data_IF_941469696048
#
_entry.id   IF_941469696048
#
_cell.length_a   1.000
_cell.length_b   1.000
_cell.length_c   1.000
_cell.angle_alpha   90.00
_cell.angle_beta   90.00
_cell.angle_gamma   90.00
#
_symmetry.space_group_name_H-M   'P 1'
#
loop_
_entity.id
_entity.type
_entity.pdbx_description
1 polymer ?
#
# COMPACT_ATOMS: atom_id res chain seq x y z
N UNK A 1 -47.77 -4.93 -16.45
CA UNK A 1 -46.66 -4.62 -17.39
C UNK A 1 -46.76 -3.14 -18.16
N UNK A 2 -47.30 -3.48 -19.10
CA UNK A 2 -47.83 -2.86 -20.12
C UNK A 2 -48.05 -1.00 -19.93
N UNK A 3 -48.44 -0.59 -18.59
CA UNK A 3 -47.97 1.25 -18.18
C UNK A 3 -46.51 1.34 -18.28
N UNK A 4 -45.90 0.75 -17.67
CA UNK A 4 -44.42 0.56 -17.01
C UNK A 4 -43.57 1.46 -18.09
N UNK A 5 -43.80 0.12 -19.09
CA UNK A 5 -43.54 -0.03 -20.50
C UNK A 5 -43.32 1.22 -21.43
N UNK A 6 -45.04 1.53 -21.31
CA UNK A 6 -45.16 2.64 -22.13
C UNK A 6 -44.78 4.44 -21.30
N UNK A 7 -44.70 4.37 -20.34
CA UNK A 7 -44.51 5.37 -19.44
C UNK A 7 -42.75 5.73 -19.70
N UNK A 8 -42.48 4.71 -19.43
CA UNK A 8 -40.45 5.08 -20.23
C UNK A 8 -40.28 5.05 -21.45
N UNK A 9 -40.63 4.50 -22.75
CA UNK A 9 -41.12 4.90 -24.11
C UNK A 9 -41.14 6.09 -24.43
N UNK A 10 -42.46 6.62 -23.49
CA UNK A 10 -42.97 8.30 -23.36
C UNK A 10 -41.79 8.72 -23.03
N UNK A 11 -41.09 8.70 -21.62
CA UNK A 11 -40.10 9.73 -21.25
C UNK A 11 -39.01 9.75 -22.70
N UNK A 12 -38.46 8.51 -22.48
CA UNK A 12 -37.50 8.59 -23.71
C UNK A 12 -38.04 9.09 -25.34
N UNK A 13 -38.79 9.64 -25.36
CA UNK A 13 -39.18 10.35 -26.97
C UNK A 13 -39.44 11.78 -26.43
N UNK A 14 -39.61 12.08 -24.94
CA UNK A 14 -39.85 13.21 -24.56
C UNK A 14 -38.41 13.87 -24.74
N UNK A 15 -37.12 12.91 -24.33
CA UNK A 15 -36.00 13.42 -23.85
C UNK A 15 -35.39 14.06 -24.94
N UNK A 16 -35.24 12.74 -26.40
CA UNK A 16 -34.77 13.11 -27.72
C UNK A 16 -35.76 14.36 -28.18
N UNK A 17 -36.52 14.64 -27.70
CA UNK A 17 -37.63 16.49 -27.97
C UNK A 17 -36.77 17.36 -27.62
N UNK A 18 -36.03 17.21 -26.61
CA UNK A 18 -35.13 18.61 -25.90
C UNK A 18 -33.67 18.13 -25.87
N UNK A 19 -33.08 17.69 -27.13
CA UNK A 19 -31.78 17.68 -26.87
C UNK A 19 -30.65 17.76 -26.12
N UNK A 20 -31.09 19.26 -26.17
CA UNK A 20 -29.74 20.71 -25.14
C UNK A 20 -30.36 20.42 -23.54
N UNK A 21 -31.80 20.37 -23.60
CA UNK A 21 -31.84 20.28 -21.97
C UNK A 21 -31.17 18.62 -21.74
N UNK A 22 -31.60 17.65 -21.68
CA UNK A 22 -31.30 16.45 -21.71
C UNK A 22 -29.64 16.39 -21.70
N UNK A 23 -28.91 17.18 -22.42
CA UNK A 23 -27.44 16.74 -22.94
C UNK A 23 -27.25 17.78 -21.38
N UNK A 24 -27.74 18.63 -20.87
CA UNK A 24 -26.92 19.07 -19.48
C UNK A 24 -27.41 18.82 -18.48
N UNK A 25 -28.61 18.09 -18.21
CA UNK A 25 -29.26 17.22 -16.91
C UNK A 25 -27.70 16.05 -17.04
N UNK A 26 -28.14 15.15 -18.28
CA UNK A 26 -27.12 13.94 -18.32
C UNK A 26 -26.08 14.48 -17.83
N UNK A 27 -25.15 15.27 -18.55
CA UNK A 27 -23.78 15.90 -18.04
C UNK A 27 -23.90 15.88 -16.68
N UNK A 28 -24.35 17.12 -15.90
CA UNK A 28 -24.51 17.18 -14.43
C UNK A 28 -25.01 15.58 -13.57
N UNK A 29 -25.73 15.26 -14.09
CA UNK A 29 -25.76 13.71 -13.03
C UNK A 29 -24.72 13.37 -13.41
N UNK A 30 -23.80 12.91 -14.60
CA UNK A 30 -23.04 12.18 -14.92
C UNK A 30 -21.50 12.48 -14.02
N UNK A 31 -21.65 13.72 -13.99
CA UNK A 31 -20.71 14.97 -13.06
C UNK A 31 -20.98 14.75 -11.54
N UNK A 32 -22.20 14.38 -11.25
CA UNK A 32 -22.26 14.49 -9.96
C UNK A 32 -22.56 13.16 -9.34
N UNK A 33 -22.16 12.01 -10.50
CA UNK A 33 -21.90 10.16 -9.77
C UNK A 33 -20.54 9.90 -10.02
N UNK A 34 -20.23 10.65 -10.94
CA UNK A 34 -18.64 10.52 -11.58
C UNK A 34 -17.54 11.07 -10.26
N UNK A 35 -18.23 12.26 -9.56
CA UNK A 35 -17.20 13.19 -8.58
C UNK A 35 -17.59 11.87 -7.23
N UNK A 36 -18.50 11.84 -6.88
CA UNK A 36 -18.82 11.38 -5.56
C UNK A 36 -17.96 9.38 -5.42
N UNK A 37 -17.99 8.76 -6.87
CA UNK A 37 -17.57 7.22 -6.97
C UNK A 37 -16.17 7.63 -6.81
N UNK A 38 -15.36 8.88 -7.95
CA UNK A 38 -13.97 9.10 -7.74
C UNK A 38 -13.60 9.28 -6.22
N UNK A 39 -14.24 10.06 -5.34
CA UNK A 39 -13.95 10.17 -3.69
C UNK A 39 -13.82 9.14 -3.17
N UNK A 40 -14.93 7.97 -3.49
CA UNK A 40 -14.96 7.27 -2.44
C UNK A 40 -13.90 5.97 -2.85
N UNK A 41 -13.53 5.66 -4.26
CA UNK A 41 -12.90 5.12 -4.90
C UNK A 41 -11.39 5.36 -4.90
N UNK A 42 -11.28 6.25 -4.38
CA UNK A 42 -9.57 6.99 -3.52
C UNK A 42 -9.76 6.90 -2.02
N UNK A 43 -10.49 6.76 -1.82
CA UNK A 43 -10.99 6.50 0.18
C UNK A 43 -10.82 5.27 0.09
N UNK A 44 -11.40 4.13 -0.23
CA UNK A 44 -11.46 2.60 -0.25
C UNK A 44 -9.86 2.57 -0.98
N UNK A 45 -9.47 3.24 -1.94
CA UNK A 45 -8.30 2.67 -2.02
C UNK A 45 -6.67 3.06 -1.22
N UNK A 46 -6.91 4.18 -0.27
CA UNK A 46 -6.20 4.69 0.21
C UNK A 46 -6.47 4.19 1.91
N UNK A 47 -7.35 4.40 2.18
CA UNK A 47 -7.63 4.31 3.89
C UNK A 47 -8.06 3.08 4.07
N UNK A 48 -9.47 2.60 3.33
CA UNK A 48 -9.83 1.53 3.68
C UNK A 48 -9.62 0.09 2.97
N UNK A 49 -9.16 0.21 1.98
CA UNK A 49 -8.18 -1.48 2.21
C UNK A 49 -7.04 -1.71 2.82
N UNK A 50 -7.54 -2.55 3.66
CA UNK A 50 -6.53 -3.56 4.19
C UNK A 50 -4.93 -3.74 3.71
N UNK A 51 -4.28 -3.28 4.31
CA UNK A 51 -2.75 -3.67 4.20
C UNK A 51 -2.67 -4.69 3.94
N UNK A 52 -2.32 -5.43 2.41
CA UNK A 52 -1.94 -7.23 2.14
C UNK A 52 -1.18 -7.67 3.09
N UNK A 53 -1.02 -8.12 4.26
CA UNK A 53 -0.12 -8.64 5.46
C UNK A 53 -1.41 -9.49 6.22
N UNK A 54 -0.62 -10.73 6.65
CA UNK A 54 -1.59 -11.25 7.60
C UNK A 54 -2.03 -10.44 8.67
N UNK A 55 -3.50 -10.89 9.45
CA UNK A 55 -3.60 -10.21 10.39
C UNK A 55 -3.31 -8.50 10.55
N UNK A 56 -3.71 -7.60 9.77
CA UNK A 56 -3.94 -6.56 9.44
C UNK A 56 -4.21 -5.98 10.39
N UNK A 57 -5.09 -6.18 11.57
CA UNK A 57 -5.53 -5.54 12.93
C UNK A 57 -4.45 -5.67 13.83
N UNK A 58 -3.91 -6.56 13.79
CA UNK A 58 -3.00 -6.75 14.83
C UNK A 58 -1.84 -6.44 14.64
N UNK A 59 -1.22 -5.87 13.92
CA UNK A 59 -0.19 -4.98 13.61
C UNK A 59 0.05 -3.19 14.37
N UNK A 60 0.91 -3.03 15.23
CA UNK A 60 1.20 -1.77 16.01
C UNK A 60 2.50 -1.23 15.26
N UNK A 61 2.94 0.15 15.06
CA UNK A 61 3.98 0.80 15.25
C UNK A 61 4.68 1.24 16.36
N UNK A 62 5.00 0.75 17.00
CA UNK A 62 5.86 0.62 18.47
C UNK A 62 6.50 2.05 18.17
N UNK A 63 7.14 3.07 19.11
CA UNK A 63 8.02 4.04 18.83
C UNK A 63 8.49 4.29 20.65
N UNK A 64 9.74 5.06 20.63
CA UNK A 64 10.31 5.15 21.93
C UNK A 64 9.76 6.72 22.31
N UNK A 65 9.73 6.98 23.65
CA UNK A 65 9.68 8.46 23.88
C UNK A 65 10.71 9.01 24.91
N UNK A 66 11.51 9.75 23.84
CA UNK A 66 12.56 10.03 24.64
C UNK A 66 12.69 11.06 25.49
N UNK A 67 11.55 12.40 25.17
CA UNK A 67 11.16 13.45 25.96
C UNK A 67 9.63 13.27 25.55
N UNK A 68 9.01 14.59 26.24
CA UNK A 68 7.63 14.66 26.29
C UNK A 68 7.31 15.25 24.57
N UNK A 69 8.18 16.40 24.29
CA UNK A 69 8.33 16.83 23.34
C UNK A 69 9.00 15.84 21.73
N UNK A 70 9.12 14.78 21.75
CA UNK A 70 9.42 13.44 21.01
C UNK A 70 8.65 12.46 21.19
N UNK A 71 7.58 12.29 21.40
CA UNK A 71 6.77 11.24 21.66
C UNK A 71 6.76 9.74 20.41
N UNK A 72 7.72 10.40 19.70
CA UNK A 72 7.80 9.30 18.52
C UNK A 72 9.24 9.37 18.09
N UNK A 73 9.83 8.53 18.63
CA UNK A 73 11.35 8.05 18.20
C UNK A 73 12.07 7.21 17.75
N UNK A 74 12.28 7.05 16.76
CA UNK A 74 12.58 5.40 16.58
C UNK A 74 13.61 4.38 17.15
N UNK A 75 13.33 2.81 16.87
CA UNK A 75 13.98 2.66 18.55
C UNK A 75 15.20 1.90 17.62
N UNK A 76 16.35 1.87 18.56
CA UNK A 76 17.38 1.25 17.74
C UNK A 76 16.89 -0.26 18.10
N UNK A 77 17.92 -1.05 17.08
CA UNK A 77 17.91 -2.63 16.95
C UNK A 77 18.43 -3.68 18.28
N UNK A 78 18.90 -2.32 19.14
CA UNK A 78 19.35 -3.34 20.51
C UNK A 78 18.10 -3.54 21.40
N UNK A 79 17.49 -2.19 21.53
CA UNK A 79 16.59 -1.63 22.42
C UNK A 79 15.25 -2.66 21.95
N UNK A 80 14.76 -2.47 20.75
CA UNK A 80 14.14 -3.87 20.13
C UNK A 80 14.12 -5.07 20.43
N UNK A 81 15.51 -6.04 20.97
CA UNK A 81 15.75 -7.13 21.50
C UNK A 81 15.70 -7.03 22.65
N UNK A 82 15.58 -5.71 23.03
CA UNK A 82 15.43 -5.93 25.12
C UNK A 82 14.24 -5.35 25.40
N UNK A 83 12.75 -4.80 24.36
CA UNK A 83 11.86 -5.64 24.51
C UNK A 83 11.43 -6.63 24.37
N UNK A 84 11.86 -7.39 23.11
CA UNK A 84 11.47 -8.27 22.70
C UNK A 84 11.40 -9.43 23.80
N UNK A 85 12.73 -9.43 24.86
CA UNK A 85 12.98 -10.22 25.76
C UNK A 85 12.09 -9.89 27.20
N UNK A 86 11.95 -8.58 27.74
CA UNK A 86 11.02 -8.06 28.62
C UNK A 86 9.35 -8.46 28.34
N UNK A 87 9.02 -8.56 27.55
CA UNK A 87 7.58 -8.33 26.80
C UNK A 87 6.88 -9.92 26.34
N UNK A 88 6.10 -10.27 26.46
CA UNK A 88 5.15 -11.24 25.96
C UNK A 88 3.86 -10.96 25.32
N UNK A 89 3.81 -9.46 25.33
CA UNK A 89 2.61 -9.08 24.15
C UNK A 89 2.76 -8.81 22.87
N UNK A 90 4.05 -9.25 22.64
CA UNK A 90 4.00 -9.69 20.86
C UNK A 90 3.99 -10.55 20.51
N UNK A 91 3.09 -11.59 19.54
CA UNK A 91 3.47 -12.41 18.81
C UNK A 91 5.22 -12.47 17.92
N UNK A 92 5.13 -10.99 17.38
CA UNK A 92 6.03 -10.90 16.72
C UNK A 92 6.80 -9.88 16.97
N UNK A 93 8.24 -9.46 16.55
CA UNK A 93 8.71 -7.59 16.33
C UNK A 93 9.88 -7.86 15.06
N UNK A 94 9.66 -7.13 14.76
CA UNK A 94 10.55 -6.08 13.25
C UNK A 94 11.01 -4.95 13.65
N UNK A 95 12.03 -4.50 12.97
CA UNK A 95 12.12 -2.90 12.50
C UNK A 95 12.46 -2.68 11.25
N UNK A 96 12.28 -1.78 10.76
CA UNK A 96 12.03 -1.10 9.39
C UNK A 96 12.77 0.53 9.57
N UNK A 97 13.50 0.77 8.39
CA UNK A 97 13.63 2.14 8.84
C UNK A 97 12.41 2.96 7.69
N UNK A 98 11.93 4.00 8.42
CA UNK A 98 10.22 4.48 8.45
C UNK A 98 10.66 5.62 6.45
N UNK A 99 12.19 5.79 6.25
CA UNK A 99 12.37 6.32 4.98
C UNK A 99 13.09 5.76 4.18
N UNK A 100 12.73 5.76 2.89
CA UNK A 100 13.01 4.63 1.92
C UNK A 100 14.52 5.77 1.13
N UNK A 101 15.66 5.03 1.38
CA UNK A 101 16.89 5.63 0.14
C UNK A 101 16.89 5.65 -1.06
N UNK A 102 16.94 6.85 -1.71
CA UNK A 102 17.50 6.64 -3.14
C UNK A 102 19.17 6.43 -3.02
N UNK A 103 19.20 5.17 -3.88
CA UNK A 103 20.16 4.58 -4.16
C UNK A 103 20.86 3.97 -5.21
N UNK A 104 21.93 4.18 -5.89
CA UNK A 104 22.41 3.59 -7.31
C UNK A 104 23.14 2.33 -7.37
N UNK A 105 21.99 1.71 -7.69
CA UNK A 105 22.17 0.38 -8.21
C UNK A 105 22.89 -0.10 -9.55
N UNK A 106 24.19 -0.70 -9.06
CA UNK A 106 24.91 -1.06 -10.51
C UNK A 106 25.11 -2.77 -10.60
N UNK A 107 24.94 -2.66 -12.04
CA UNK A 107 25.35 -4.42 -11.62
C UNK A 107 26.32 -4.28 -12.88
N UNK A 108 27.45 -5.09 -12.87
CA UNK A 108 28.46 -5.28 -13.83
C UNK A 108 28.24 -5.26 -14.97
N UNK A 109 28.42 -4.37 -15.76
CA UNK A 109 28.61 -4.18 -17.30
C UNK A 109 27.28 -3.08 -17.74
N UNK A 110 26.26 -2.74 -16.48
CA UNK A 110 24.94 -2.22 -17.07
C UNK A 110 25.07 -0.53 -16.34
N UNK A 111 24.44 0.20 -16.95
CA UNK A 111 24.24 1.61 -16.54
C UNK A 111 23.63 1.18 -15.17
N UNK A 112 23.83 2.44 -13.90
CA UNK A 112 23.42 2.80 -13.37
C UNK A 112 21.90 2.88 -13.27
N UNK A 113 20.99 2.66 -11.61
CA UNK A 113 19.96 3.15 -11.95
C UNK A 113 19.49 3.92 -9.87
N UNK A 114 19.29 4.53 -10.73
CA UNK A 114 18.44 5.06 -8.91
C UNK A 114 16.86 4.08 -9.01
N UNK A 115 17.26 3.54 -7.82
CA UNK A 115 16.28 2.16 -7.14
C UNK A 115 15.96 3.36 -5.42
N UNK A 116 15.27 2.94 -5.00
CA UNK A 116 14.44 3.63 -3.85
C UNK A 116 14.63 1.91 -2.96
N UNK A 117 15.42 2.25 -1.71
CA UNK A 117 15.68 1.03 -0.91
C UNK A 117 15.08 1.19 0.31
N UNK A 118 14.57 0.33 0.99
CA UNK A 118 13.97 0.26 2.40
C UNK A 118 15.05 -1.04 3.34
N UNK A 119 15.06 -0.70 4.67
CA UNK A 119 16.21 -1.43 5.59
C UNK A 119 15.28 -2.06 6.14
N UNK A 120 15.41 -3.09 6.66
CA UNK A 120 14.44 -3.75 8.02
C UNK A 120 15.06 -4.78 8.38
N UNK A 121 14.84 -5.61 9.80
CA UNK A 121 15.04 -7.05 10.33
C UNK A 121 15.04 -8.06 9.42
N UNK A 122 15.76 -9.00 9.36
CA UNK A 122 15.26 -10.34 8.81
C UNK A 122 14.27 -11.04 8.79
N UNK A 123 13.54 -10.94 10.13
CA UNK A 123 12.14 -11.02 10.09
C UNK A 123 10.95 -10.37 10.13
N UNK A 124 11.43 -9.19 8.78
CA UNK A 124 10.46 -8.60 8.65
C UNK A 124 9.47 -8.82 7.80
N UNK A 125 9.81 -9.53 7.00
CA UNK A 125 8.71 -10.26 5.50
C UNK A 125 8.20 -11.13 6.55
N UNK A 126 8.45 -12.11 6.80
CA UNK A 126 7.82 -13.08 7.89
C UNK A 126 6.99 -13.28 8.62
N UNK A 127 7.19 -12.24 9.22
CA UNK A 127 6.44 -11.07 10.67
C UNK A 127 4.71 -10.82 10.20
N UNK A 128 5.07 -9.88 8.77
CA UNK A 128 4.25 -9.59 8.20
C UNK A 128 3.40 -10.60 7.36
N UNK A 129 3.68 -12.09 7.63
CA UNK A 129 3.40 -13.06 6.31
C UNK A 129 3.14 -12.97 4.80
N UNK A 130 4.57 -12.28 4.53
CA UNK A 130 5.03 -11.81 3.46
C UNK A 130 6.06 -12.85 2.64
N UNK A 131 6.27 -14.16 1.37
CA UNK A 131 6.65 -14.67 1.20
C UNK A 131 7.55 -14.46 0.15
N UNK A 132 8.43 -14.43 -0.34
CA UNK A 132 8.79 -13.94 -1.82
C UNK A 132 8.54 -15.04 -3.08
N UNK A 133 8.37 -14.68 -3.98
CA UNK A 133 7.66 -15.13 -5.34
C UNK A 133 9.22 -16.32 -5.68
N UNK A 134 10.22 -16.09 -5.52
CA UNK A 134 11.35 -16.90 -5.71
C UNK A 134 11.87 -16.27 -4.74
N UNK A 135 13.24 -17.40 -4.38
CA UNK A 135 13.74 -17.44 -3.42
C UNK A 135 13.48 -17.80 -2.05
N UNK A 136 14.33 -17.09 -1.00
CA UNK A 136 14.12 -17.40 0.52
C UNK A 136 13.99 -15.47 1.21
N UNK A 137 13.01 -15.43 1.91
CA UNK A 137 13.03 -14.29 2.92
C UNK A 137 14.32 -14.12 3.64
N UNK A 138 14.68 -13.02 4.10
CA UNK A 138 16.06 -12.88 5.10
C UNK A 138 15.87 -13.79 6.60
N UNK A 139 17.13 -14.61 6.58
CA UNK A 139 17.18 -15.07 7.56
C UNK A 139 18.14 -14.75 8.89
N UNK A 140 18.09 -15.58 9.65
CA UNK A 140 18.91 -15.31 10.91
C UNK A 140 20.55 -15.18 10.32
N UNK A 141 21.05 -15.99 9.37
CA UNK A 141 22.06 -16.33 9.54
C UNK A 141 22.48 -15.81 7.77
N UNK A 142 21.55 -15.04 7.25
CA UNK A 142 21.64 -13.99 5.96
C UNK A 142 23.11 -13.40 5.84
N UNK A 143 23.82 -13.41 4.89
CA UNK A 143 24.75 -11.84 5.26
C UNK A 143 24.01 -10.71 4.87
N UNK A 144 24.92 -9.27 6.18
CA UNK A 144 24.48 -8.14 5.91
C UNK A 144 24.16 -7.65 4.51
N UNK A 145 24.63 -8.39 3.58
CA UNK A 145 24.70 -7.75 2.34
C UNK A 145 23.65 -8.40 1.34
N UNK A 146 22.20 -9.06 1.66
CA UNK A 146 21.69 -10.16 1.18
C UNK A 146 20.13 -8.74 0.55
N UNK A 147 19.33 -8.49 -0.58
CA UNK A 147 18.74 -8.13 -0.90
C UNK A 147 17.61 -8.70 -1.52
N UNK A 148 16.34 -7.81 -0.99
CA UNK A 148 15.24 -8.47 -1.71
C UNK A 148 14.26 -7.47 -2.99
N UNK A 149 14.42 -8.08 -3.98
CA UNK A 149 14.33 -6.78 -5.11
C UNK A 149 12.47 -7.01 -5.57
N UNK A 150 12.02 -6.24 -6.03
CA UNK A 150 10.76 -5.84 -6.31
C UNK A 150 10.85 -6.56 -7.42
N UNK A 151 9.53 -7.20 -7.80
CA UNK A 151 8.87 -7.80 -8.94
C UNK A 151 9.15 -6.79 -10.40
N UNK A 152 9.09 -5.94 -10.05
CA UNK A 152 9.72 -5.05 -11.03
C UNK A 152 10.85 -4.65 -11.11
N UNK A 153 11.33 -4.83 -10.53
CA UNK A 153 13.10 -4.29 -10.31
C UNK A 153 13.99 -5.37 -11.35
N UNK A 154 13.47 -7.03 -10.62
CA UNK A 154 13.73 -7.66 -11.13
C UNK A 154 13.83 -8.20 -12.67
N UNK A 155 12.28 -7.94 -13.07
CA UNK A 155 12.07 -7.92 -14.85
C UNK A 155 12.79 -7.24 -15.32
N UNK A 156 13.15 -5.95 -15.03
CA UNK A 156 13.51 -4.98 -15.73
C UNK A 156 14.94 -4.93 -16.02
N UNK A 157 15.19 -5.37 -14.78
CA UNK A 157 17.46 -5.60 -14.71
C UNK A 157 17.54 -6.53 -15.28
N UNK A 158 17.05 -8.21 -14.27
CA UNK A 158 17.98 -9.44 -14.03
C UNK A 158 17.08 -10.32 -15.10
N UNK A 159 16.27 -10.80 -15.55
CA UNK A 159 15.08 -11.21 -16.36
C UNK A 159 13.79 -10.87 -16.02
#
# INVERSE_FOLDING_TARGET
MGKLLQDVRYAVRTLLRAPGFTAVAVLTLALGIGANTAIFSLVRAIILKPLPFRDPSHLVIAWDTYLPQYPKVGVSPAELELWRQQSDIFEDSAWFRSIAYDMSLTASGAEAVEVHAGFVSPRFFSMLGVAPKRGTAFGDRESPQSALLSDKLWKTRFG
#
